data_IF_303666516549
#
_entry.id   IF_303666516549
#
_cell.length_a   1.000
_cell.length_b   1.000
_cell.length_c   1.000
_cell.angle_alpha   90.00
_cell.angle_beta   90.00
_cell.angle_gamma   90.00
#
_symmetry.space_group_name_H-M   'P 1'
#
loop_
_entity.id
_entity.type
_entity.pdbx_description
1 polymer ?
#
# COMPACT_ATOMS: atom_id res chain seq x y z
N UNK A 1 -15.43 3.46 7.24
CA UNK A 1 -14.21 3.08 6.33
C UNK A 1 -13.73 4.69 5.42
N UNK A 2 -12.43 5.33 6.27
CA UNK A 2 -12.14 6.44 6.27
C UNK A 2 -12.25 6.80 4.03
N UNK A 3 -11.90 8.15 4.15
CA UNK A 3 -11.86 8.57 2.98
C UNK A 3 -10.69 8.62 2.42
N UNK A 4 -9.49 8.22 3.08
CA UNK A 4 -7.89 7.84 2.76
C UNK A 4 -7.62 6.44 2.76
N UNK A 5 -8.60 5.29 2.86
CA UNK A 5 -8.66 3.86 2.87
C UNK A 5 -8.88 3.87 1.37
N UNK A 6 -10.16 4.48 1.13
CA UNK A 6 -10.90 4.74 -0.12
C UNK A 6 -10.20 5.23 -1.13
N UNK A 7 -9.43 6.12 -1.06
CA UNK A 7 -8.15 6.54 -1.91
C UNK A 7 -7.44 5.83 -2.46
N UNK A 8 -6.59 5.32 -1.04
CA UNK A 8 -5.80 4.11 -1.19
C UNK A 8 -6.44 3.33 -2.06
N UNK A 9 -7.28 2.06 -1.70
CA UNK A 9 -7.82 1.36 -2.70
C UNK A 9 -7.73 1.83 -4.04
N UNK A 10 -8.38 2.99 -4.47
CA UNK A 10 -8.80 3.28 -5.79
C UNK A 10 -6.80 3.35 -6.58
N UNK A 11 -5.81 3.89 -5.82
CA UNK A 11 -4.70 4.57 -6.64
C UNK A 11 -4.36 2.60 -6.38
N UNK A 12 -3.83 1.65 -5.30
CA UNK A 12 -3.63 0.20 -5.64
C UNK A 12 -4.32 -0.43 -6.96
N UNK A 13 -6.26 -0.05 -6.94
CA UNK A 13 -6.43 -1.00 -8.11
C UNK A 13 -5.74 -0.37 -9.79
N UNK A 14 -5.74 1.22 -9.66
CA UNK A 14 -5.29 1.91 -11.11
C UNK A 14 -3.91 1.11 -11.14
N UNK A 15 -2.60 1.11 -10.75
CA UNK A 15 -1.84 0.16 -10.16
C UNK A 15 -2.08 -0.94 -10.63
N UNK A 16 -3.09 -1.51 -10.69
CA UNK A 16 -3.10 -3.14 -10.97
C UNK A 16 -3.11 -4.40 -9.78
N UNK A 17 -2.95 -3.12 -8.63
CA UNK A 17 -2.33 -4.30 -7.36
C UNK A 17 -3.67 -4.41 -6.78
N UNK A 18 -3.91 -5.50 -6.25
CA UNK A 18 -4.77 -6.44 -5.40
C UNK A 18 -4.84 -5.96 -4.18
N UNK A 19 -6.41 -5.87 -3.56
CA UNK A 19 -6.53 -5.83 -1.97
C UNK A 19 -7.18 -6.48 -1.35
N UNK A 20 -6.56 -7.68 -0.14
CA UNK A 20 -6.52 -8.98 -0.03
C UNK A 20 -7.92 -8.55 1.18
N UNK A 21 -7.51 -7.86 1.79
CA UNK A 21 -8.36 -7.09 3.05
C UNK A 21 -8.12 -5.76 3.35
N UNK A 22 -9.10 -4.81 4.05
CA UNK A 22 -9.17 -3.38 4.22
C UNK A 22 -10.08 -3.45 5.63
N UNK A 23 -9.28 -2.79 6.41
CA UNK A 23 -9.68 -2.23 7.73
C UNK A 23 -9.93 -0.57 7.61
N UNK A 24 -10.53 0.30 8.67
CA UNK A 24 -10.23 1.11 8.70
C UNK A 24 -9.54 2.32 8.49
N UNK A 25 -8.20 1.40 8.45
CA UNK A 25 -7.17 2.29 8.74
C UNK A 25 -5.75 1.44 8.14
N UNK A 26 -6.14 0.12 7.78
CA UNK A 26 -5.04 -0.62 6.90
C UNK A 26 -5.64 -1.30 6.15
N UNK A 27 -4.56 -1.58 4.89
CA UNK A 27 -4.98 -2.23 3.70
C UNK A 27 -3.63 -3.28 3.54
N UNK A 28 -4.34 -4.92 3.61
CA UNK A 28 -3.55 -5.98 3.43
C UNK A 28 -3.61 -6.17 1.68
N UNK A 29 -2.24 -6.53 1.46
CA UNK A 29 -2.17 -7.06 -0.21
C UNK A 29 -1.04 -7.97 -0.23
N UNK A 30 -1.17 -8.79 -1.18
CA UNK A 30 -0.25 -10.25 -1.41
C UNK A 30 1.45 -10.28 -0.73
N UNK A 31 2.06 -11.11 -0.86
CA UNK A 31 3.66 -10.39 -0.64
C UNK A 31 4.16 -9.89 0.81
N UNK A 32 3.02 -10.41 1.73
CA UNK A 32 3.31 -9.85 3.22
C UNK A 32 3.48 -8.19 3.05
N UNK A 33 2.48 -7.61 1.88
CA UNK A 33 2.75 -6.22 2.16
C UNK A 33 1.63 -5.72 2.61
N UNK A 34 1.47 -4.32 3.52
CA UNK A 34 0.38 -3.69 3.86
C UNK A 34 0.83 -1.93 4.07
N UNK A 35 -0.45 -1.55 4.27
CA UNK A 35 -0.23 0.00 4.13
C UNK A 35 -1.57 0.36 5.08
N UNK A 36 -0.80 1.12 6.13
CA UNK A 36 -1.47 1.81 7.61
C UNK A 36 -1.25 3.48 6.71
N UNK A 37 -2.59 3.74 7.48
CA UNK A 37 -2.89 5.10 7.00
C UNK A 37 -2.97 5.42 8.80
N UNK A 38 -1.72 6.47 8.38
CA UNK A 38 -0.92 7.07 9.83
C UNK A 38 -1.54 8.50 10.32
N UNK A 39 -1.69 9.44 9.42
CA UNK A 39 -2.67 10.28 9.38
C UNK A 39 -3.13 10.83 7.93
N UNK A 40 -4.60 11.97 7.65
CA UNK A 40 -4.55 12.47 6.85
C UNK A 40 -3.27 12.89 5.51
N UNK A 41 -4.00 12.16 4.65
CA UNK A 41 -3.39 11.87 3.40
C UNK A 41 -1.76 11.30 3.44
N UNK A 42 -1.45 10.45 4.68
CA UNK A 42 0.06 9.95 5.02
C UNK A 42 -0.59 8.05 5.47
N UNK A 43 0.39 7.54 4.68
CA UNK A 43 0.53 6.57 4.50
C UNK A 43 2.10 5.92 5.02
N UNK A 44 1.75 4.73 5.42
CA UNK A 44 3.18 3.80 5.87
C UNK A 44 3.15 2.44 5.38
N UNK A 45 3.87 1.97 4.64
CA UNK A 45 3.78 0.82 3.83
C UNK A 45 4.63 -0.50 4.82
N UNK A 46 4.36 -1.50 4.74
CA UNK A 46 4.87 -2.34 5.95
C UNK A 46 4.98 -3.65 4.88
N UNK A 47 6.46 -3.79 4.81
CA UNK A 47 6.95 -5.14 4.39
C UNK A 47 6.98 -6.34 5.44
N UNK A 48 6.56 -7.51 5.36
CA UNK A 48 6.50 -8.84 6.38
C UNK A 48 6.37 -7.93 7.79
N UNK A 49 5.59 -7.21 8.23
CA UNK A 49 5.95 -6.44 9.55
C UNK A 49 6.52 -5.46 9.80
N UNK A 50 7.64 -4.84 8.63
CA UNK A 50 8.52 -4.08 8.59
C UNK A 50 7.60 -3.22 7.76
N UNK A 51 8.56 -1.39 8.88
CA UNK A 51 7.80 -0.35 8.04
C UNK A 51 9.04 -0.09 7.00
N UNK A 52 8.75 0.36 6.01
CA UNK A 52 9.28 1.04 4.86
C UNK A 52 9.50 2.07 4.42
N UNK A 53 8.13 2.87 4.89
CA UNK A 53 7.99 4.40 4.36
C UNK A 53 7.44 5.06 5.74
N UNK A 54 7.20 6.20 5.54
CA UNK A 54 5.86 6.73 5.14
C UNK A 54 5.98 7.46 3.52
N UNK A 55 4.80 7.74 3.24
CA UNK A 55 4.48 8.17 1.89
C UNK A 55 3.30 9.66 2.36
N UNK A 56 3.85 10.27 1.41
CA UNK A 56 2.78 11.61 1.50
C UNK A 56 1.50 11.54 0.69
N UNK A 57 1.03 10.11 -0.24
CA UNK A 57 0.17 10.24 -0.93
C UNK A 57 -0.25 8.94 -1.10
N UNK A 58 -1.69 8.53 -1.55
CA UNK A 58 -1.88 6.85 -1.86
C UNK A 58 -1.31 6.96 -3.41
N UNK A 59 -1.14 7.50 -4.43
CA UNK A 59 -0.73 7.46 -6.03
C UNK A 59 1.10 6.92 -5.60
N UNK A 60 1.82 8.01 -4.55
CA UNK A 60 3.11 7.24 -4.47
C UNK A 60 3.34 6.23 -3.46
N UNK A 61 2.35 5.62 -2.74
CA UNK A 61 2.22 4.75 -2.18
C UNK A 61 2.08 3.39 -3.05
N UNK A 62 1.06 3.24 -4.26
CA UNK A 62 1.21 2.44 -4.55
C UNK A 62 2.15 2.06 -5.80
N UNK A 63 2.02 3.03 -6.12
CA UNK A 63 3.92 3.14 -7.20
C UNK A 63 4.78 2.71 -6.43
N UNK A 64 5.54 3.14 -5.77
CA UNK A 64 6.01 2.24 -4.73
C UNK A 64 6.07 1.09 -4.50
N UNK A 65 5.06 0.52 -4.18
CA UNK A 65 4.60 -1.08 -4.13
C UNK A 65 4.82 -1.87 -5.69
N UNK A 66 4.17 -1.21 -6.40
CA UNK A 66 4.36 -1.79 -7.55
C UNK A 66 5.29 -2.30 -7.78
N UNK A 67 6.72 -1.00 -7.90
CA UNK A 67 8.00 -1.11 -8.10
C UNK A 67 8.63 -1.84 -7.46
N UNK A 68 8.25 -2.20 -5.69
CA UNK A 68 9.40 -3.24 -4.97
C UNK A 68 8.91 -4.70 -5.49
N UNK A 69 7.34 -4.80 -6.11
CA UNK A 69 7.09 -6.21 -5.83
C UNK A 69 7.66 -6.64 -7.38
N UNK A 70 7.72 -5.56 -8.50
CA UNK A 70 8.42 -5.60 -9.67
C UNK A 70 10.28 -5.79 -9.39
N UNK A 71 10.85 -5.39 -8.86
CA UNK A 71 12.16 -6.17 -7.99
C UNK A 71 11.87 -7.10 -7.32
N UNK A 72 11.28 -7.59 -6.42
CA UNK A 72 11.07 -8.88 -5.80
C UNK A 72 11.01 -10.29 -7.08
N UNK A 73 9.99 -9.45 -7.81
CA UNK A 73 9.63 -10.64 -9.24
C UNK A 73 10.86 -11.04 -9.65
N UNK A 74 11.84 -9.90 -10.20
CA UNK A 74 12.87 -10.04 -11.14
C UNK A 74 14.34 -10.46 -10.42
N UNK A 75 14.27 -11.07 -9.03
CA UNK A 75 15.49 -11.76 -7.91
C UNK A 75 15.22 -13.21 -7.70
N UNK A 76 13.58 -13.51 -8.45
CA UNK A 76 13.30 -15.25 -8.51
C UNK A 76 13.93 -16.26 -9.59
#
# INVERSE_FOLDING_TARGET
>A
MSDDIQNLRHALKSEGLSVEKADDKQVHLAHGTSVEVIGPGRYRVLSDGHPVSPFDSAEETAGFIKMDWAQRGLER
#
